data_IF_706323216061
#
_entry.id   IF_706323216061
#
_cell.length_a   1.000
_cell.length_b   1.000
_cell.length_c   1.000
_cell.angle_alpha   90.00
_cell.angle_beta   90.00
_cell.angle_gamma   90.00
#
_symmetry.space_group_name_H-M   'P 1'
#
loop_
_entity.id
_entity.type
_entity.pdbx_description
1 polymer ?
#
# COMPACT_ATOMS: atom_id res chain seq x y z
N UNK A 1 5.05 -5.78 7.72
CA UNK A 1 6.47 -5.60 8.36
C UNK A 1 7.26 -5.39 6.71
N UNK A 2 8.56 -4.70 6.69
CA UNK A 2 8.96 -4.66 5.48
C UNK A 2 9.85 -5.88 4.90
N UNK A 3 9.58 -6.60 4.07
CA UNK A 3 10.21 -7.89 3.01
C UNK A 3 11.41 -7.18 2.32
N UNK A 4 11.94 -7.91 1.76
CA UNK A 4 13.42 -7.79 0.83
C UNK A 4 14.10 -8.86 0.27
N UNK A 5 13.57 -8.41 -1.30
CA UNK A 5 13.85 -10.11 -2.02
C UNK A 5 15.00 -9.38 -2.75
N UNK A 6 16.21 -10.16 -2.81
CA UNK A 6 17.80 -9.92 -3.34
C UNK A 6 17.83 -10.65 -4.50
N UNK A 7 18.13 -10.19 -5.03
CA UNK A 7 19.16 -10.95 -6.19
C UNK A 7 20.13 -10.49 -7.17
N UNK A 8 21.15 -11.15 -7.35
CA UNK A 8 22.45 -11.10 -7.97
C UNK A 8 23.42 -12.29 -8.68
N UNK A 9 23.76 -11.46 -9.54
CA UNK A 9 24.58 -12.93 -10.44
C UNK A 9 25.94 -13.22 -9.38
N UNK A 10 26.37 -12.53 -8.42
CA UNK A 10 27.36 -12.45 -7.58
C UNK A 10 26.71 -13.15 -6.18
N UNK A 11 26.98 -13.74 -5.62
CA UNK A 11 27.13 -14.52 -4.29
C UNK A 11 27.63 -13.37 -3.38
N UNK A 12 29.00 -12.38 -3.36
CA UNK A 12 29.15 -12.16 -2.28
C UNK A 12 28.63 -10.65 -2.25
N UNK A 13 27.73 -10.47 -3.38
CA UNK A 13 27.05 -8.62 -3.19
C UNK A 13 25.57 -9.37 -2.33
N UNK A 14 24.99 -10.50 -2.75
CA UNK A 14 23.74 -10.75 -2.07
C UNK A 14 24.40 -10.85 -0.29
N UNK A 15 25.29 -11.87 -0.09
CA UNK A 15 25.84 -12.14 1.29
C UNK A 15 25.88 -10.56 2.12
N UNK A 16 26.93 -9.86 1.20
CA UNK A 16 26.68 -7.92 1.73
C UNK A 16 25.41 -7.65 2.59
N UNK A 17 24.73 -7.35 1.33
CA UNK A 17 23.16 -7.20 1.29
C UNK A 17 22.49 -8.07 2.57
N UNK A 18 22.42 -8.71 2.49
CA UNK A 18 22.12 -9.79 3.97
C UNK A 18 22.10 -9.56 5.13
N UNK A 19 23.59 -9.39 5.47
CA UNK A 19 24.24 -9.47 6.51
C UNK A 19 24.03 -7.55 6.88
N UNK A 20 23.60 -6.88 6.53
CA UNK A 20 23.41 -5.30 6.24
C UNK A 20 21.68 -5.39 6.55
N UNK A 21 20.76 -6.07 6.56
CA UNK A 21 19.83 -5.76 6.05
C UNK A 21 18.96 -6.93 7.98
N UNK A 22 20.01 -8.12 7.77
CA UNK A 22 19.84 -8.98 9.32
C UNK A 22 20.40 -8.00 10.39
N UNK A 23 21.14 -7.49 10.44
CA UNK A 23 21.70 -5.89 11.40
C UNK A 23 20.44 -5.14 11.94
N UNK A 24 19.52 -5.27 10.98
CA UNK A 24 18.46 -4.31 11.61
C UNK A 24 17.33 -4.66 11.39
N UNK A 25 17.24 -6.13 11.43
CA UNK A 25 16.21 -7.10 11.42
C UNK A 25 14.79 -7.15 10.09
N UNK A 26 15.71 -6.50 9.51
CA UNK A 26 14.61 -6.12 8.04
C UNK A 26 14.26 -8.00 7.88
N UNK A 27 13.50 -8.61 7.33
CA UNK A 27 13.07 -9.36 6.71
C UNK A 27 13.35 -10.02 5.38
N UNK A 28 14.42 -10.55 4.96
CA UNK A 28 14.98 -10.82 3.78
C UNK A 28 14.72 -11.96 3.38
N UNK A 29 14.94 -12.33 1.52
CA UNK A 29 15.31 -13.89 1.24
C UNK A 29 16.23 -13.50 -0.10
N UNK A 30 17.26 -14.77 -0.49
CA UNK A 30 18.06 -14.43 -1.37
C UNK A 30 17.17 -15.34 -2.38
N UNK A 31 17.55 -14.40 -3.83
CA UNK A 31 17.06 -15.82 -4.89
C UNK A 31 18.00 -15.46 -6.24
N UNK A 32 18.91 -16.67 -6.85
CA UNK A 32 19.88 -16.25 -7.34
C UNK A 32 19.23 -16.19 -9.25
N UNK A 33 17.94 -17.04 -9.56
CA UNK A 33 17.28 -16.91 -10.47
C UNK A 33 16.49 -15.46 -10.67
N UNK A 34 16.81 -14.73 -11.56
CA UNK A 34 15.94 -13.75 -11.88
C UNK A 34 14.25 -14.06 -12.27
N UNK A 35 14.14 -14.95 -12.50
CA UNK A 35 12.49 -15.90 -12.71
C UNK A 35 12.13 -16.07 -11.68
N UNK A 36 12.62 -16.98 -10.67
CA UNK A 36 12.02 -16.90 -9.17
C UNK A 36 12.33 -15.50 -8.64
N UNK A 37 12.91 -14.58 -8.55
CA UNK A 37 12.96 -13.50 -8.02
C UNK A 37 11.81 -12.62 -8.54
N UNK A 38 11.40 -12.60 -9.74
CA UNK A 38 10.10 -12.48 -10.68
C UNK A 38 9.09 -12.85 -9.89
N UNK A 39 9.15 -14.34 -9.49
CA UNK A 39 7.68 -14.97 -9.14
C UNK A 39 7.63 -14.74 -7.44
N UNK A 40 8.55 -14.65 -6.94
CA UNK A 40 8.83 -14.07 -5.45
C UNK A 40 7.85 -12.57 -5.21
N UNK A 41 8.38 -11.70 -5.75
CA UNK A 41 8.08 -10.62 -5.50
C UNK A 41 6.35 -10.18 -6.28
N UNK A 42 6.28 -11.17 -7.39
CA UNK A 42 4.35 -11.51 -7.78
C UNK A 42 3.47 -11.67 -6.66
N UNK A 43 4.33 -12.88 -5.99
CA UNK A 43 3.46 -13.38 -5.51
C UNK A 43 3.38 -12.38 -3.81
N UNK A 44 4.37 -12.18 -3.78
CA UNK A 44 4.16 -10.71 -2.47
C UNK A 44 4.39 -8.86 -2.60
N UNK A 45 3.33 -8.64 -2.65
CA UNK A 45 3.10 -7.51 -3.46
C UNK A 45 3.67 -6.17 -2.72
N UNK A 46 3.59 -6.21 -1.26
CA UNK A 46 4.22 -5.32 -0.43
C UNK A 46 5.92 -5.47 -0.50
N UNK A 47 6.63 -6.58 -0.66
CA UNK A 47 8.00 -6.87 -0.73
C UNK A 47 8.61 -6.07 -1.65
N UNK A 48 10.02 -5.90 -1.18
CA UNK A 48 10.73 -4.89 -2.27
C UNK A 48 11.84 -5.50 -2.98
N UNK A 49 12.47 -5.43 -3.72
CA UNK A 49 12.98 -5.97 -5.12
C UNK A 49 14.46 -5.20 -5.19
N UNK A 50 15.32 -5.96 -4.72
CA UNK A 50 16.95 -5.23 -4.38
C UNK A 50 17.07 -6.49 -5.60
N UNK A 51 18.34 -6.00 -6.45
CA UNK A 51 19.17 -6.73 -7.44
C UNK A 51 20.70 -5.32 -8.10
N UNK A 52 21.51 -6.34 -8.40
CA UNK A 52 22.52 -6.30 -8.93
C UNK A 52 22.87 -6.54 -10.02
N UNK A 53 23.43 -5.16 -11.13
CA UNK A 53 23.39 -5.95 -11.94
C UNK A 53 24.98 -5.24 -12.98
N UNK A 54 25.75 -5.57 -13.62
CA UNK A 54 27.06 -5.20 -13.84
C UNK A 54 27.14 -4.14 -14.90
N UNK A 55 25.70 -3.58 -15.25
CA UNK A 55 25.40 -1.87 -15.96
C UNK A 55 24.41 -1.57 -16.09
N UNK A 56 24.43 -0.20 -16.38
CA UNK A 56 23.12 0.61 -16.97
C UNK A 56 21.75 -0.25 -17.28
N UNK A 57 22.73 -0.79 -18.58
CA UNK A 57 21.95 -1.91 -19.33
C UNK A 57 21.32 -2.80 -18.98
N UNK A 58 21.75 -3.80 -18.53
CA UNK A 58 21.38 -4.94 -17.80
C UNK A 58 20.75 -4.69 -17.20
N UNK A 59 20.50 -3.71 -15.74
CA UNK A 59 19.58 -2.97 -14.78
C UNK A 59 18.77 -2.50 -15.74
N UNK A 60 18.52 -1.99 -16.46
CA UNK A 60 17.05 -1.50 -17.37
C UNK A 60 16.65 -2.64 -18.00
N UNK A 61 17.03 -3.46 -18.79
CA UNK A 61 16.49 -4.98 -19.01
C UNK A 61 15.70 -5.72 -18.24
N UNK A 62 16.32 -5.87 -16.97
CA UNK A 62 15.84 -6.46 -16.15
C UNK A 62 14.49 -5.71 -15.51
N UNK A 63 14.65 -4.46 -15.30
CA UNK A 63 13.45 -3.69 -14.78
C UNK A 63 12.29 -3.49 -16.29
N UNK A 64 12.30 -3.97 -16.89
CA UNK A 64 11.99 -3.79 -18.33
C UNK A 64 10.90 -5.22 -18.15
N UNK A 65 11.79 -6.34 -18.03
CA UNK A 65 11.88 -7.69 -17.76
C UNK A 65 10.24 -8.00 -16.85
N UNK A 66 10.80 -7.88 -15.80
CA UNK A 66 9.58 -7.60 -14.59
C UNK A 66 8.82 -7.05 -14.20
N UNK A 67 8.51 -5.54 -14.88
CA UNK A 67 7.67 -4.78 -15.32
C UNK A 67 6.36 -5.48 -16.74
N UNK A 68 6.84 -5.95 -17.45
CA UNK A 68 6.02 -6.73 -18.51
C UNK A 68 5.62 -7.78 -17.61
N UNK A 69 6.32 -8.64 -17.02
CA UNK A 69 5.79 -9.83 -15.89
C UNK A 69 4.56 -9.15 -15.25
N UNK A 70 4.07 -7.82 -15.32
CA UNK A 70 3.38 -7.28 -14.09
C UNK A 70 3.65 -7.38 -12.25
N UNK A 71 5.22 -6.79 -12.62
CA UNK A 71 6.19 -7.10 -11.07
C UNK A 71 5.38 -5.79 -10.88
N UNK A 72 4.83 -5.57 -9.62
CA UNK A 72 4.51 -3.97 -9.35
C UNK A 72 5.42 -3.30 -7.83
N UNK A 73 5.89 -4.15 -7.95
CA UNK A 73 7.01 -3.97 -6.33
C UNK A 73 7.70 -2.80 -6.48
N UNK A 74 8.42 -2.18 -5.57
CA UNK A 74 9.47 -1.11 -5.95
C UNK A 74 10.89 -2.23 -5.93
N UNK A 75 11.74 -1.55 -7.07
CA UNK A 75 13.00 -2.51 -7.68
C UNK A 75 13.86 -1.18 -6.99
N UNK A 76 14.90 -1.32 -6.51
CA UNK A 76 16.38 -0.79 -6.02
C UNK A 76 17.29 -1.62 -6.87
N UNK A 77 17.87 -0.93 -7.76
CA UNK A 77 18.90 -1.36 -8.19
C UNK A 77 20.28 -1.37 -7.96
N UNK A 78 21.28 -1.70 -7.69
CA UNK A 78 22.66 -1.71 -7.95
C UNK A 78 23.49 -1.97 -9.24
N UNK A 79 24.04 -1.09 -9.45
CA UNK A 79 25.54 -0.77 -10.75
C UNK A 79 26.13 -1.16 -10.31
N UNK A 80 27.62 -1.70 -10.69
CA UNK A 80 28.93 -1.73 -10.43
C UNK A 80 29.41 -0.43 -11.66
N UNK A 81 30.14 0.08 -10.42
CA UNK A 81 30.55 1.55 -10.33
C UNK A 81 31.58 1.62 -11.72
N UNK A 82 31.53 2.68 -12.11
CA UNK A 82 32.39 2.77 -13.53
C UNK A 82 31.83 1.71 -14.19
N UNK A 83 30.76 1.16 -15.08
CA UNK A 83 30.65 0.23 -15.89
C UNK A 83 29.57 0.79 -17.00
N UNK A 84 29.36 2.36 -16.64
CA UNK A 84 28.16 2.98 -17.62
C UNK A 84 29.14 3.27 -18.82
N UNK A 85 28.48 3.20 -19.77
CA UNK A 85 29.49 3.62 -21.33
C UNK A 85 28.52 5.24 -21.56
N UNK A 86 27.85 5.42 -20.70
CA UNK A 86 26.92 6.98 -21.11
C UNK A 86 27.39 8.10 -19.67
N UNK A 87 28.11 7.26 -19.02
CA UNK A 87 28.63 8.12 -17.71
C UNK A 87 27.81 8.08 -16.51
N UNK A 88 27.92 7.64 -15.67
CA UNK A 88 27.39 7.78 -14.53
C UNK A 88 25.91 8.15 -13.70
N UNK A 89 25.90 9.69 -14.08
CA UNK A 89 25.00 10.01 -14.77
C UNK A 89 23.31 9.65 -15.55
N UNK A 90 24.06 9.53 -17.19
CA UNK A 90 23.33 9.00 -17.75
C UNK A 90 22.48 7.55 -17.70
N UNK A 91 23.41 6.91 -17.50
CA UNK A 91 23.33 5.14 -16.76
C UNK A 91 22.05 5.45 -16.00
N UNK A 92 22.37 5.62 -14.75
CA UNK A 92 21.09 5.93 -13.69
C UNK A 92 19.85 6.36 -14.14
N UNK A 93 19.90 7.57 -14.99
CA UNK A 93 18.44 7.82 -15.74
C UNK A 93 17.59 6.94 -16.54
N UNK A 94 19.24 6.13 -16.89
CA UNK A 94 18.22 4.75 -18.30
C UNK A 94 17.42 3.98 -17.19
N UNK A 95 17.77 3.56 -16.09
CA UNK A 95 17.69 2.60 -15.60
C UNK A 95 16.30 3.02 -14.68
N UNK A 96 16.41 3.95 -14.07
CA UNK A 96 14.89 5.16 -13.55
C UNK A 96 13.62 4.88 -14.35
N UNK A 97 14.43 5.55 -15.70
CA UNK A 97 13.11 5.21 -16.83
C UNK A 97 12.52 3.94 -16.98
N UNK A 98 13.51 2.80 -16.67
CA UNK A 98 12.71 1.53 -17.57
C UNK A 98 12.35 1.18 -16.16
N UNK A 99 11.65 1.80 -15.05
CA UNK A 99 10.85 1.20 -14.08
C UNK A 99 11.71 0.81 -12.80
N UNK A 100 12.49 0.93 -12.47
CA UNK A 100 13.23 1.19 -10.97
C UNK A 100 12.88 2.50 -10.32
N UNK A 101 12.93 2.39 -8.94
CA UNK A 101 12.27 3.25 -8.00
C UNK A 101 13.62 4.13 -7.04
N UNK A 102 14.53 3.17 -7.27
CA UNK A 102 15.46 4.26 -7.07
C UNK A 102 16.94 3.11 -7.50
N UNK A 103 18.11 3.91 -7.65
CA UNK A 103 19.21 3.17 -8.52
C UNK A 103 20.42 3.54 -7.45
N UNK A 104 21.56 2.81 -6.95
CA UNK A 104 22.65 3.53 -6.15
C UNK A 104 24.20 3.09 -7.35
N UNK A 105 24.80 3.24 -7.57
CA UNK A 105 26.18 2.36 -7.45
C UNK A 105 26.65 1.69 -6.66
N UNK A 106 27.51 0.22 -6.82
CA UNK A 106 27.78 -0.62 -5.61
C UNK A 106 29.84 -0.26 -5.91
N UNK A 107 29.90 -0.31 -4.72
CA UNK A 107 29.87 -0.59 -3.09
C UNK A 107 29.05 0.12 -2.83
N UNK A 108 27.94 0.36 -2.00
CA UNK A 108 27.51 1.13 -1.04
C UNK A 108 27.22 1.19 0.63
N UNK A 109 26.75 2.25 1.14
CA UNK A 109 27.65 1.99 2.89
C UNK A 109 26.03 1.34 3.16
N UNK A 110 26.20 0.88 4.22
CA UNK A 110 24.80 -0.17 5.25
C UNK A 110 23.62 1.35 5.24
N UNK A 111 24.54 2.61 6.16
CA UNK A 111 23.35 3.29 6.26
C UNK A 111 22.23 3.68 5.14
N UNK A 112 22.99 4.14 3.58
CA UNK A 112 22.26 4.86 3.02
C UNK A 112 21.88 3.52 2.39
N UNK A 113 22.12 2.60 1.98
CA UNK A 113 21.19 1.35 1.27
C UNK A 113 19.54 1.32 2.67
N UNK A 114 20.12 1.44 3.78
CA UNK A 114 18.97 1.08 4.75
C UNK A 114 17.74 2.52 4.74
N UNK A 115 18.26 3.72 4.52
CA UNK A 115 17.68 5.39 4.52
C UNK A 115 16.88 5.21 3.39
N UNK A 116 17.56 4.85 1.78
CA UNK A 116 16.74 4.75 1.18
C UNK A 116 15.59 3.44 0.60
N UNK A 117 15.96 2.16 1.66
CA UNK A 117 14.95 1.36 1.49
C UNK A 117 13.71 2.20 2.22
N UNK A 118 13.87 2.74 3.55
CA UNK A 118 12.48 2.82 3.93
C UNK A 118 12.16 4.57 3.14
N UNK A 119 12.66 5.08 2.58
CA UNK A 119 12.24 5.84 1.92
C UNK A 119 11.09 4.99 0.92
N UNK A 120 11.71 4.16 -0.01
CA UNK A 120 10.80 3.30 -0.90
C UNK A 120 9.70 3.05 -0.07
N UNK A 121 10.07 1.90 1.08
CA UNK A 121 8.45 1.98 1.98
C UNK A 121 7.72 2.41 1.88
N UNK A 122 8.60 4.04 2.84
CA UNK A 122 6.84 4.76 2.89
C UNK A 122 6.56 5.39 1.55
N UNK A 123 7.24 5.26 0.11
CA UNK A 123 6.48 5.81 -0.93
C UNK A 123 5.37 4.35 -1.65
N UNK A 124 5.59 3.53 -0.84
CA UNK A 124 4.50 2.41 -1.45
C UNK A 124 3.99 2.46 0.01
N UNK A 125 3.76 2.62 0.83
CA UNK A 125 2.80 2.81 1.74
C UNK A 125 1.54 3.75 1.53
N UNK A 126 2.19 5.07 0.68
CA UNK A 126 1.61 6.03 0.12
C UNK A 126 1.33 5.90 -1.49
N UNK A 127 1.78 4.47 -1.55
CA UNK A 127 1.27 4.37 -3.03
C UNK A 127 -0.29 3.67 -3.53
N UNK A 128 -0.80 4.47 -4.77
CA UNK A 128 -1.79 4.84 -5.13
C UNK A 128 -3.00 5.66 -4.07
N UNK A 129 -3.23 6.75 -4.21
CA UNK A 129 -4.34 7.67 -3.57
C UNK A 129 -5.62 7.29 -3.57
N UNK A 130 -5.49 6.29 -4.12
CA UNK A 130 -7.38 5.92 -4.36
C UNK A 130 -7.20 4.18 -3.96
N UNK A 131 -6.02 3.78 -2.80
CA UNK A 131 -6.59 2.08 -2.31
C UNK A 131 -6.01 2.74 -0.61
N UNK A 132 -7.11 2.42 -0.39
CA UNK A 132 -7.01 2.95 1.22
C UNK A 132 -7.27 1.33 2.12
N UNK A 133 -6.20 1.23 2.98
CA UNK A 133 -6.49 0.13 3.45
C UNK A 133 -6.71 -0.09 4.86
N UNK A 134 -7.90 -1.17 5.16
CA UNK A 134 -8.62 -1.23 6.46
C UNK A 134 -8.43 -2.54 6.93
N UNK A 135 -9.09 -2.55 8.27
CA UNK A 135 -9.02 -3.95 9.02
C UNK A 135 -9.67 -4.78 7.91
N UNK A 136 -8.90 -5.85 7.76
CA UNK A 136 -9.59 -7.03 7.07
C UNK A 136 -10.26 -6.87 5.83
N UNK A 137 -9.82 -5.47 5.10
CA UNK A 137 -10.34 -5.36 4.21
C UNK A 137 -9.49 -4.37 2.54
N UNK A 138 -9.11 -4.15 1.61
CA UNK A 138 -8.95 -3.14 1.12
C UNK A 138 -10.05 -2.05 0.12
N UNK A 139 -10.18 -0.83 0.12
CA UNK A 139 -11.11 0.23 -0.72
C UNK A 139 -10.13 0.76 -1.91
N UNK A 140 -10.31 0.19 -2.94
CA UNK A 140 -10.50 1.16 -4.13
C UNK A 140 -11.17 2.12 -4.22
N UNK A 141 -10.64 3.66 -4.43
CA UNK A 141 -11.75 4.35 -3.89
C UNK A 141 -11.93 4.73 -5.74
N UNK A 142 -11.10 4.65 -7.10
CA UNK A 142 -11.05 4.95 -8.06
C UNK A 142 -12.35 4.25 -8.53
N UNK A 143 -12.57 2.75 -8.11
CA UNK A 143 -13.72 2.09 -8.75
C UNK A 143 -14.71 1.55 -7.49
N UNK A 144 -14.67 2.37 -6.60
CA UNK A 144 -15.55 2.03 -5.44
C UNK A 144 -15.57 0.76 -4.66
N UNK A 145 -14.29 0.02 -5.32
CA UNK A 145 -14.43 -1.59 -4.70
C UNK A 145 -13.94 -1.36 -3.68
N UNK A 146 -14.90 -2.26 -2.36
CA UNK A 146 -14.04 -3.26 -1.40
C UNK A 146 -13.59 -4.74 -1.67
N UNK A 147 -12.35 -5.14 -0.92
CA UNK A 147 -11.94 -6.18 -1.38
C UNK A 147 -11.72 -6.82 0.05
N UNK A 148 -12.49 -7.50 1.08
CA UNK A 148 -11.93 -8.08 2.01
C UNK A 148 -11.85 -9.73 2.17
N UNK A 149 -11.28 -10.69 3.61
CA UNK A 149 -11.10 -11.69 2.90
C UNK A 149 -11.95 -12.63 2.41
N UNK A 150 -13.39 -12.31 2.74
CA UNK A 150 -14.50 -13.19 2.44
C UNK A 150 -15.53 -12.75 1.22
N UNK A 151 -15.28 -11.34 0.94
CA UNK A 151 -15.96 -11.05 -0.76
C UNK A 151 -15.45 -10.09 -1.16
N UNK A 152 -15.88 -9.58 -2.17
CA UNK A 152 -15.44 -8.15 -3.00
C UNK A 152 -16.94 -7.90 -3.46
N UNK A 153 -17.22 -6.64 -2.42
CA UNK A 153 -18.38 -5.75 -2.74
C UNK A 153 -17.97 -4.68 -3.15
N UNK A 154 -18.89 -3.82 -4.11
CA UNK A 154 -18.89 -2.65 -4.77
C UNK A 154 -19.88 -1.82 -3.94
N UNK A 155 -19.01 -0.38 -3.26
CA UNK A 155 -19.54 0.76 -3.09
C UNK A 155 -20.17 1.85 -4.19
N UNK A 156 -21.56 2.21 -3.79
CA UNK A 156 -21.56 3.32 -4.39
C UNK A 156 -20.27 4.80 -4.31
N UNK A 157 -20.97 5.62 -5.33
CA UNK A 157 -20.00 6.82 -4.82
C UNK A 157 -20.04 7.44 -3.35
N UNK A 158 -21.18 7.80 -3.15
CA UNK A 158 -21.42 8.30 -2.07
C UNK A 158 -21.24 7.80 -0.43
N UNK A 159 -21.30 6.40 -1.07
CA UNK A 159 -20.70 5.27 0.25
C UNK A 159 -19.14 5.46 -0.11
N UNK A 160 -18.34 5.23 -0.92
CA UNK A 160 -16.62 5.35 -1.18
C UNK A 160 -16.34 6.62 -0.65
N UNK A 161 -17.40 8.01 -1.04
CA UNK A 161 -16.45 9.37 -0.54
C UNK A 161 -17.06 8.90 1.10
N UNK A 162 -17.93 8.74 2.01
CA UNK A 162 -17.88 8.88 2.78
C UNK A 162 -17.24 8.30 4.03
N UNK A 163 -17.05 7.10 3.44
CA UNK A 163 -15.63 5.83 4.01
C UNK A 163 -14.64 6.10 4.20
N UNK A 164 -13.82 6.87 2.76
CA UNK A 164 -12.52 7.90 2.49
C UNK A 164 -12.47 8.88 3.13
N UNK A 165 -14.13 9.80 3.50
CA UNK A 165 -13.48 10.92 4.51
C UNK A 165 -13.32 10.57 6.11
N UNK A 166 -13.92 9.34 6.71
CA UNK A 166 -14.12 8.95 7.60
C UNK A 166 -12.22 8.20 7.97
N UNK A 167 -12.19 7.64 7.16
CA UNK A 167 -10.72 6.76 7.18
C UNK A 167 -9.66 7.78 6.98
N UNK A 168 -10.04 8.67 6.23
CA UNK A 168 -8.56 9.69 6.09
C UNK A 168 -8.34 10.56 7.69
N UNK A 169 -8.96 10.52 8.87
CA UNK A 169 -8.73 10.70 10.13
C UNK A 169 -9.54 9.83 11.56
N UNK A 170 -8.33 8.53 11.30
CA UNK A 170 -8.61 7.52 11.96
C UNK A 170 -8.50 8.22 13.65
N UNK A 171 -10.49 8.20 13.92
CA UNK A 171 -10.00 8.04 16.04
C UNK A 171 -10.70 9.66 16.16
N UNK A 172 -10.68 10.50 14.93
CA UNK A 172 -11.46 11.82 15.19
C UNK A 172 -13.07 11.30 14.83
N UNK A 173 -13.67 11.97 15.79
CA UNK A 173 -15.54 12.44 15.19
C UNK A 173 -15.30 13.59 14.26
N UNK A 174 -16.00 12.92 12.97
CA UNK A 174 -16.62 13.63 12.24
C UNK A 174 -18.51 14.39 12.25
N UNK A 175 -18.51 15.22 12.29
CA UNK A 175 -19.94 15.46 12.12
C UNK A 175 -20.82 15.22 10.84
N UNK A 176 -22.17 15.33 11.48
CA UNK A 176 -23.09 14.96 10.08
C UNK A 176 -23.04 16.09 9.38
N UNK A 177 -22.87 17.31 9.56
CA UNK A 177 -22.45 18.63 9.24
C UNK A 177 -21.27 18.47 7.86
N UNK A 178 -19.98 17.92 8.88
CA UNK A 178 -18.48 17.61 7.98
C UNK A 178 -19.23 16.10 7.00
N UNK A 179 -19.72 15.34 7.11
CA UNK A 179 -19.73 14.25 6.28
C UNK A 179 -20.97 14.92 4.77
N UNK A 180 -21.50 15.92 5.35
CA UNK A 180 -22.27 16.27 4.71
C UNK A 180 -21.56 17.27 3.35
N UNK A 181 -20.59 17.68 3.96
CA UNK A 181 -20.08 19.05 3.30
C UNK A 181 -19.04 18.23 2.11
N UNK A 182 -18.70 17.05 3.06
CA UNK A 182 -17.86 15.95 1.97
C UNK A 182 -18.34 15.48 0.36
N UNK A 183 -19.63 15.09 1.07
CA UNK A 183 -20.66 14.34 0.00
C UNK A 183 -21.16 15.19 -1.13
N UNK A 184 -21.34 16.34 -0.71
CA UNK A 184 -22.59 17.08 -1.67
C UNK A 184 -21.30 18.52 -2.46
N UNK A 185 -20.20 18.20 -2.32
CA UNK A 185 -19.54 19.89 -2.74
C UNK A 185 -20.23 21.08 -3.64
N UNK A 186 -20.51 21.37 -2.70
CA UNK A 186 -21.33 23.06 -2.97
C UNK A 186 -23.15 22.69 -4.27
N UNK A 187 -23.58 21.83 -4.42
CA UNK A 187 -24.60 21.46 -5.01
C UNK A 187 -25.51 20.48 -4.16
N UNK A 188 -26.46 21.26 -4.61
CA UNK A 188 -28.22 20.55 -3.97
C UNK A 188 -28.57 20.13 -2.71
N UNK A 189 -30.07 20.36 -2.50
CA UNK A 189 -30.52 20.51 -1.42
C UNK A 189 -30.32 19.29 -0.38
N UNK A 190 -30.00 18.89 0.53
CA UNK A 190 -29.63 17.35 1.61
C UNK A 190 -30.82 17.90 2.08
N UNK A 191 -31.35 16.10 1.85
CA UNK A 191 -32.15 15.27 2.70
C UNK A 191 -31.09 15.19 3.67
N UNK A 192 -31.67 15.66 5.32
CA UNK A 192 -31.08 15.51 6.37
C UNK A 192 -30.85 14.07 6.88
N UNK A 193 -31.36 12.91 6.32
CA UNK A 193 -30.98 11.76 6.94
C UNK A 193 -29.75 10.82 6.21
N UNK A 194 -29.24 11.34 4.66
CA UNK A 194 -28.47 10.27 3.76
C UNK A 194 -27.54 10.13 4.78
N UNK A 195 -27.12 10.36 5.46
CA UNK A 195 -25.91 9.88 6.05
C UNK A 195 -25.49 8.80 6.97
N UNK A 196 -27.28 9.03 7.62
CA UNK A 196 -27.36 7.93 8.43
C UNK A 196 -27.47 6.17 7.65
N UNK A 197 -28.25 6.87 7.14
CA UNK A 197 -28.93 5.35 5.49
C UNK A 197 -27.34 4.83 5.22
N UNK A 198 -26.30 5.78 4.50
CA UNK A 198 -25.11 5.73 4.37
C UNK A 198 -24.02 5.05 5.21
N UNK A 199 -24.11 5.15 6.49
CA UNK A 199 -23.37 4.70 7.00
C UNK A 199 -23.89 3.53 7.21
N UNK A 200 -25.43 3.07 7.50
CA UNK A 200 -25.48 1.77 7.79
C UNK A 200 -25.15 0.40 6.76
N UNK A 201 -25.81 1.22 5.32
CA UNK A 201 -24.97 0.52 4.29
C UNK A 201 -23.53 -0.17 4.28
N UNK A 202 -22.80 1.15 4.08
CA UNK A 202 -21.78 0.78 4.87
C UNK A 202 -21.31 -0.19 5.80
N UNK A 203 -21.81 -0.35 6.89
CA UNK A 203 -21.18 -1.19 7.85
C UNK A 203 -21.88 -2.48 7.17
N UNK A 204 -23.10 -3.06 6.33
CA UNK A 204 -23.63 -4.08 5.93
C UNK A 204 -22.78 -4.67 4.86
N UNK A 205 -22.23 -3.36 3.66
CA UNK A 205 -21.08 -3.88 2.89
C UNK A 205 -19.72 -4.71 3.75
N UNK A 206 -19.28 -3.87 4.42
CA UNK A 206 -17.94 -3.91 5.47
C UNK A 206 -17.96 -5.32 6.29
N UNK A 207 -19.01 -5.73 6.83
CA UNK A 207 -19.51 -7.11 7.37
C UNK A 207 -19.35 -7.52 6.11
N UNK A 208 -20.17 -7.69 4.67
CA UNK A 208 -20.14 -8.58 4.51
C UNK A 208 -19.21 -9.37 3.89
N UNK A 209 -17.98 -8.17 3.36
CA UNK A 209 -16.65 -8.10 3.06
C UNK A 209 -15.67 -8.92 4.09
N UNK A 210 -15.66 -8.79 5.17
CA UNK A 210 -14.61 -9.26 6.29
C UNK A 210 -15.11 -10.33 7.13
N UNK A 211 -16.64 -10.88 6.95
CA UNK A 211 -17.19 -11.61 7.89
C UNK A 211 -17.29 -11.58 8.92
N UNK A 212 -18.22 -10.19 9.41
CA UNK A 212 -18.71 -9.51 10.09
C UNK A 212 -17.95 -8.22 11.28
N UNK A 213 -16.70 -7.87 10.20
CA UNK A 213 -16.23 -6.47 11.40
C UNK A 213 -17.20 -5.41 11.04
N UNK A 214 -16.79 -4.45 12.05
CA UNK A 214 -17.30 -3.43 12.14
C UNK A 214 -16.06 -2.34 12.26
N UNK A 215 -16.20 -1.03 11.40
CA UNK A 215 -15.20 -0.26 11.81
C UNK A 215 -15.89 1.51 11.93
N UNK A 216 -17.09 1.39 11.99
CA UNK A 216 -17.70 2.95 12.00
C UNK A 216 -18.72 2.89 13.32
N UNK A 217 -18.12 3.47 14.30
CA UNK A 217 -18.39 3.74 15.52
C UNK A 217 -19.72 5.15 15.45
N UNK A 218 -20.93 5.23 15.97
CA UNK A 218 -21.65 6.12 16.30
C UNK A 218 -21.42 7.05 17.48
N UNK A 219 -20.72 8.09 17.82
CA UNK A 219 -20.87 9.06 18.86
C UNK A 219 -21.95 10.00 18.83
N UNK A 220 -22.66 9.43 19.75
CA UNK A 220 -24.10 9.85 20.09
C UNK A 220 -24.08 11.83 20.27
N UNK A 221 -24.99 12.47 19.71
CA UNK A 221 -25.04 13.57 20.21
C UNK A 221 -24.35 14.30 18.62
N UNK A 222 -22.57 13.82 18.45
CA UNK A 222 -21.55 14.57 17.85
C UNK A 222 -21.62 13.79 16.15
N UNK A 223 -21.25 12.82 16.28
CA UNK A 223 -21.39 11.74 14.45
C UNK A 223 -20.74 10.70 14.64
N UNK A 224 -19.88 10.53 13.96
CA UNK A 224 -19.04 9.10 13.09
C UNK A 224 -17.93 9.37 13.52
N UNK A 225 -17.10 7.94 13.72
CA UNK A 225 -15.56 7.63 13.91
C UNK A 225 -15.67 6.29 13.17
N UNK A 226 -14.21 6.55 12.60
CA UNK A 226 -13.39 5.54 11.70
C UNK A 226 -12.78 4.81 13.16
N UNK A 227 -12.86 3.77 13.40
CA UNK A 227 -12.06 3.33 14.47
C UNK A 227 -10.83 1.99 13.18
N UNK A 228 -9.98 2.50 13.60
CA UNK A 228 -8.51 1.55 12.85
C UNK A 228 -7.93 -0.06 13.41
N UNK A 229 -8.79 -0.14 14.83
CA UNK A 229 -8.79 -1.50 14.79
C UNK A 229 -9.59 -2.47 14.78
N UNK A 230 -10.85 -1.98 14.12
CA UNK A 230 -12.07 -2.40 14.31
C UNK A 230 -13.00 -2.05 16.10
N UNK A 231 -14.61 -2.08 15.80
CA UNK A 231 -15.42 -1.29 16.80
C UNK A 231 -16.48 -2.83 16.88
N UNK A 232 -16.44 -3.13 18.30
CA UNK A 232 -17.22 -4.22 19.08
C UNK A 232 -18.13 -3.38 19.37
N UNK A 233 -19.50 -3.23 18.69
CA UNK A 233 -20.63 -2.45 18.96
C UNK A 233 -21.19 -3.28 20.30
N UNK A 234 -21.84 -1.93 20.95
CA UNK A 234 -22.81 -2.74 21.96
C UNK A 234 -24.36 -2.92 21.63
N UNK A 235 -25.04 -4.21 22.03
CA UNK A 235 -26.19 -4.65 21.52
C UNK A 235 -27.24 -4.75 23.09
N UNK A 236 -28.31 -4.15 22.81
CA UNK A 236 -29.47 -4.28 23.53
C UNK A 236 -29.74 -5.77 23.96
N UNK A 237 -31.00 -6.29 24.84
CA UNK A 237 -30.79 -7.65 25.11
C UNK A 237 -32.04 -8.13 24.04
N UNK A 238 -32.66 -7.00 23.30
CA UNK A 238 -33.24 -7.49 22.22
C UNK A 238 -32.54 -7.73 20.91
N UNK A 239 -31.46 -7.78 20.66
CA UNK A 239 -30.74 -7.56 19.38
C UNK A 239 -30.54 -6.49 18.48
N UNK A 240 -30.99 -5.33 19.04
CA UNK A 240 -31.05 -3.90 18.70
C UNK A 240 -29.52 -3.23 19.10
N UNK A 241 -28.54 -2.78 18.09
CA UNK A 241 -27.55 -2.08 18.30
C UNK A 241 -28.01 -0.64 18.99
N UNK A 242 -27.08 -0.45 20.26
CA UNK A 242 -27.32 0.58 20.93
C UNK A 242 -26.96 1.92 20.37
N UNK A 243 -26.21 1.85 18.97
CA UNK A 243 -25.04 2.44 18.70
C UNK A 243 -25.99 3.18 17.45
N UNK A 244 -27.32 2.52 16.90
CA UNK A 244 -27.81 2.36 15.40
C UNK A 244 -28.54 3.87 15.44
#
# INVERSE_FOLDING_TARGET
MMRVVICSPNPAVSIIIEAILIGIGIENEIEASPQEFGSLLFRDPDSIGVFWAMGSANAAETCRYLRMGDVRNPLFAFIQNGADLYGAAAGRAIVLNAGADDVQPWPTTGPELVSRLFALQRRQRNGDPSIIQLPGCTLNIATGTLVGDVARVHLTHQETVLLTTLAARPGAVLSKAMLMLALYNERDEAQRKIVDVLVCKLRKKIAAATGGLDVLETVWGQGFRFVAEGYSPSYSSEGRRLSA
#
